data_IF_663514047385
#
_entry.id   IF_663514047385
#
_cell.length_a   1.000
_cell.length_b   1.000
_cell.length_c   1.000
_cell.angle_alpha   90.00
_cell.angle_beta   90.00
_cell.angle_gamma   90.00
#
_symmetry.space_group_name_H-M   'P 1'
#
loop_
_entity.id
_entity.type
_entity.pdbx_description
1 polymer ?
#
# COMPACT_ATOMS: atom_id res chain seq x y z
N UNK A 1 7.74 -0.37 -2.45
CA UNK A 1 7.51 -0.29 -0.81
C UNK A 1 5.71 -0.51 -0.99
N UNK A 2 5.93 -1.90 0.20
CA UNK A 2 4.54 -1.89 0.29
C UNK A 2 4.50 -1.38 2.03
N UNK A 3 2.67 -0.79 1.73
CA UNK A 3 2.44 -0.44 3.40
C UNK A 3 0.85 -0.90 3.44
N UNK A 4 0.97 -1.93 4.30
CA UNK A 4 -0.24 -2.57 5.15
C UNK A 4 -0.96 -1.88 6.38
N UNK A 5 -2.25 -1.99 6.67
CA UNK A 5 -2.78 -1.67 7.87
C UNK A 5 -4.33 -2.19 8.09
N UNK A 6 -4.05 -2.46 9.73
CA UNK A 6 -5.57 -3.19 9.91
C UNK A 6 -6.40 -2.52 11.47
N UNK A 7 -7.34 -2.76 11.74
CA UNK A 7 -8.40 -2.60 12.77
C UNK A 7 -7.85 -2.18 14.35
N UNK A 8 -6.44 -3.41 14.35
CA UNK A 8 -5.65 -3.19 15.90
C UNK A 8 -4.91 -1.80 15.47
N UNK A 9 -4.69 -1.55 14.78
CA UNK A 9 -3.80 -0.07 14.17
C UNK A 9 -2.66 -0.36 14.16
N UNK A 10 -2.05 -1.64 13.62
CA UNK A 10 -1.24 -2.37 13.09
C UNK A 10 -0.47 -2.12 11.68
N UNK A 11 0.83 -0.97 11.38
CA UNK A 11 0.82 -0.78 9.94
C UNK A 11 2.34 -1.59 10.01
N UNK A 12 2.01 -2.34 8.91
CA UNK A 12 3.42 -2.90 8.33
C UNK A 12 3.77 -2.34 7.10
N UNK A 13 5.36 -2.34 6.96
CA UNK A 13 5.47 -1.76 5.80
C UNK A 13 7.21 -2.41 5.60
N UNK A 14 7.28 -2.79 4.19
CA UNK A 14 8.36 -4.09 3.59
C UNK A 14 8.56 -3.25 2.07
N UNK A 15 9.64 -3.82 1.59
CA UNK A 15 10.29 -2.91 0.83
C UNK A 15 10.27 -4.72 -0.47
N UNK A 16 9.75 -4.33 -1.74
CA UNK A 16 10.00 -5.66 -2.51
C UNK A 16 10.61 -5.65 -3.53
N UNK A 17 11.88 -6.22 -3.77
CA UNK A 17 12.94 -6.05 -4.52
C UNK A 17 14.13 -7.14 -4.39
N UNK A 18 15.48 -6.77 -4.60
CA UNK A 18 16.69 -8.16 -4.95
C UNK A 18 17.37 -8.03 -4.15
N UNK A 19 17.28 -7.21 -2.93
CA UNK A 19 18.65 -6.67 -1.52
C UNK A 19 18.11 -7.23 -0.70
N UNK A 20 18.33 -8.85 -0.67
CA UNK A 20 18.05 -9.50 0.57
C UNK A 20 18.72 -9.17 2.05
N UNK A 21 20.52 -8.57 1.66
CA UNK A 21 21.11 -7.90 2.57
C UNK A 21 20.79 -6.59 3.67
N UNK A 22 19.88 -6.36 2.87
CA UNK A 22 19.04 -5.33 3.55
C UNK A 22 17.66 -5.62 3.39
N UNK A 23 17.13 -6.45 3.66
CA UNK A 23 16.01 -6.94 3.90
C UNK A 23 14.72 -6.55 2.95
N UNK A 24 15.09 -6.58 1.74
CA UNK A 24 14.61 -6.17 0.36
C UNK A 24 14.49 -7.64 0.03
N UNK A 25 12.91 -8.12 -0.45
CA UNK A 25 12.36 -9.06 -0.74
C UNK A 25 12.25 -9.44 -2.00
N UNK A 26 12.32 -10.28 -2.76
CA UNK A 26 11.47 -9.89 -4.59
C UNK A 26 10.02 -10.63 -4.21
N UNK A 27 9.46 -11.22 -2.73
CA UNK A 27 8.29 -11.29 -2.85
C UNK A 27 7.69 -10.96 -1.73
N UNK A 28 6.27 -10.83 -1.66
CA UNK A 28 5.56 -10.45 -0.26
C UNK A 28 4.24 -11.11 -0.50
N UNK A 29 3.38 -11.48 0.83
CA UNK A 29 2.20 -11.81 1.08
C UNK A 29 1.54 -10.65 1.69
N UNK A 30 0.60 -10.09 1.18
CA UNK A 30 -0.62 -9.10 2.30
C UNK A 30 -1.53 -10.00 2.31
N UNK A 31 -2.23 -10.17 4.52
CA UNK A 31 -2.99 -10.70 4.76
C UNK A 31 -4.25 -10.73 4.16
N UNK A 32 -5.29 -11.67 4.53
CA UNK A 32 -6.66 -11.40 3.74
C UNK A 32 -7.17 -10.32 4.56
N UNK A 33 -7.72 -9.49 4.31
CA UNK A 33 -8.95 -8.06 5.01
C UNK A 33 -8.04 -7.23 5.41
N UNK A 34 -6.52 -7.25 5.19
CA UNK A 34 -6.30 -5.84 5.57
C UNK A 34 -6.28 -4.52 4.31
N UNK A 35 -6.28 -3.18 4.61
CA UNK A 35 -5.90 -2.66 3.48
C UNK A 35 -4.39 -2.20 3.25
N UNK A 36 -4.15 -2.19 2.16
CA UNK A 36 -2.93 -2.07 1.32
C UNK A 36 -2.84 -1.37 0.64
N UNK A 37 -1.54 -0.11 0.47
CA UNK A 37 -0.93 0.22 -0.56
C UNK A 37 0.49 0.50 -1.16
N UNK A 38 1.14 0.39 -2.84
CA UNK A 38 1.73 0.08 -2.81
C UNK A 38 2.19 1.32 -3.82
N UNK A 39 3.98 1.72 -3.46
CA UNK A 39 4.57 2.68 -4.17
C UNK A 39 5.88 2.58 -5.13
N UNK A 40 6.19 2.65 -5.91
CA UNK A 40 7.76 2.97 -6.18
C UNK A 40 8.57 3.35 -5.13
N UNK A 41 9.81 2.73 -5.15
CA UNK A 41 10.75 3.31 -4.14
C UNK A 41 10.85 4.74 -3.97
N UNK A 42 10.54 5.61 -2.96
CA UNK A 42 10.25 6.69 -3.18
C UNK A 42 11.59 7.57 -2.99
N UNK A 43 13.11 7.04 -2.66
CA UNK A 43 13.95 7.51 -2.94
C UNK A 43 14.44 7.58 -4.33
N UNK A 44 13.95 6.59 -5.23
CA UNK A 44 14.39 6.74 -6.45
C UNK A 44 13.23 6.95 -7.38
N UNK A 45 13.04 8.15 -8.69
CA UNK A 45 12.58 8.67 -9.15
C UNK A 45 12.59 7.17 -10.84
N UNK A 46 12.11 6.35 -10.05
CA UNK A 46 12.24 5.16 -11.19
C UNK A 46 10.68 4.12 -11.27
N UNK A 47 10.19 3.62 -12.55
CA UNK A 47 8.63 2.99 -12.03
C UNK A 47 9.31 1.46 -11.21
N UNK A 48 8.33 0.85 -10.98
CA UNK A 48 8.46 -0.57 -10.19
C UNK A 48 6.97 -1.63 -11.66
N UNK A 49 7.56 -2.77 -11.79
CA UNK A 49 7.00 -3.51 -12.25
C UNK A 49 7.09 -4.73 -11.28
N UNK A 50 5.54 -4.68 -11.28
CA UNK A 50 5.52 -6.61 -9.79
C UNK A 50 4.12 -7.07 -10.85
N UNK A 51 4.78 -8.47 -10.60
CA UNK A 51 3.26 -9.94 -10.71
C UNK A 51 2.71 -9.62 -9.25
N UNK A 52 0.88 -9.36 -8.86
CA UNK A 52 0.05 -9.68 -8.16
C UNK A 52 -0.38 -11.35 -8.54
N UNK A 53 -0.52 -11.85 -7.36
CA UNK A 53 -1.36 -13.02 -7.81
C UNK A 53 -2.27 -13.17 -6.07
N UNK A 54 -3.71 -14.01 -6.66
CA UNK A 54 -4.79 -13.95 -5.59
C UNK A 54 -5.03 -15.03 -5.59
N UNK A 55 -5.34 -16.17 -4.49
CA UNK A 55 -6.07 -17.24 -4.30
C UNK A 55 -7.44 -16.57 -2.95
N UNK A 56 -8.48 -17.51 -3.58
CA UNK A 56 -9.17 -17.91 -4.41
C UNK A 56 -9.19 -16.68 -5.22
N UNK A 57 -9.44 -17.09 -6.96
CA UNK A 57 -9.30 -15.90 -8.12
C UNK A 57 -10.00 -15.08 -7.75
N UNK A 58 -9.18 -13.85 -8.60
CA UNK A 58 -10.07 -12.26 -8.28
C UNK A 58 -11.61 -12.52 -8.70
N UNK A 59 -12.56 -11.40 -7.47
CA UNK A 59 -13.66 -11.48 -8.34
C UNK A 59 -13.81 -9.90 -7.68
N UNK A 60 -14.40 -9.53 -8.43
CA UNK A 60 -14.96 -7.99 -8.38
C UNK A 60 -15.65 -8.07 -7.11
N UNK A 61 -16.00 -8.49 -6.63
CA UNK A 61 -17.07 -8.85 -5.65
C UNK A 61 -16.32 -8.75 -4.44
N UNK A 62 -15.74 -9.21 -4.37
CA UNK A 62 -14.20 -9.37 -3.45
C UNK A 62 -13.14 -8.00 -3.20
N UNK A 63 -12.94 -7.38 -4.48
CA UNK A 63 -12.45 -5.67 -4.44
C UNK A 63 -13.44 -4.82 -3.60
N UNK A 64 -12.38 -3.59 -3.41
CA UNK A 64 -12.85 -2.53 -2.98
C UNK A 64 -12.06 -1.72 -2.71
N UNK A 65 -12.35 -0.37 -2.97
CA UNK A 65 -11.53 0.82 -3.35
C UNK A 65 -11.91 1.56 -1.98
N UNK A 66 -10.83 1.37 -0.44
CA UNK A 66 -11.39 2.49 0.26
C UNK A 66 -11.69 3.96 0.72
N UNK A 67 -12.32 4.24 1.02
CA UNK A 67 -12.39 6.09 0.82
C UNK A 67 -11.54 6.72 2.04
N UNK A 68 -11.16 7.59 2.32
CA UNK A 68 -10.48 8.47 3.51
C UNK A 68 -10.91 8.02 4.77
N UNK A 69 -12.76 8.23 5.24
CA UNK A 69 -13.45 8.14 6.22
C UNK A 69 -12.93 6.72 6.77
N UNK A 70 -13.51 5.47 5.52
CA UNK A 70 -12.90 4.04 5.67
C UNK A 70 -12.00 3.73 6.34
N UNK A 71 -11.06 4.16 5.58
CA UNK A 71 -9.08 4.12 6.23
C UNK A 71 -8.79 4.63 7.14
N UNK A 72 -9.46 5.38 8.18
CA UNK A 72 -9.60 6.02 9.18
C UNK A 72 -10.53 5.19 10.30
N UNK A 73 -11.51 5.42 10.14
CA UNK A 73 -12.28 3.54 10.76
C UNK A 73 -11.26 2.37 10.89
N UNK A 74 -10.99 1.73 9.67
CA UNK A 74 -10.20 0.70 9.31
C UNK A 74 -8.76 0.31 9.60
N UNK A 75 -7.82 2.13 10.59
CA UNK A 75 -6.64 1.77 10.91
C UNK A 75 -6.79 2.05 12.77
N UNK A 76 -7.85 2.34 13.22
CA UNK A 76 -8.22 2.45 14.65
C UNK A 76 -8.52 4.31 14.98
N UNK A 77 -8.21 4.97 13.80
CA UNK A 77 -9.19 6.28 14.01
C UNK A 77 -8.07 7.06 13.84
N UNK A 78 -8.12 8.41 14.41
CA UNK A 78 -7.01 9.38 13.77
C UNK A 78 -6.08 9.10 14.69
N UNK A 79 -4.56 9.34 14.27
CA UNK A 79 -3.75 9.34 15.32
C UNK A 79 -2.45 8.62 13.93
N UNK A 80 -0.82 8.67 14.84
CA UNK A 80 0.44 8.24 14.26
C UNK A 80 0.00 7.60 13.14
N UNK A 81 -0.76 6.35 13.26
CA UNK A 81 -0.71 4.98 12.29
C UNK A 81 -1.63 5.62 10.97
N UNK A 82 -2.74 6.16 11.28
CA UNK A 82 -3.19 6.27 10.47
C UNK A 82 -2.87 8.07 9.54
N UNK A 83 -2.00 8.65 10.21
CA UNK A 83 -1.37 9.64 9.51
C UNK A 83 0.22 9.31 8.79
N UNK A 84 0.60 8.18 8.75
CA UNK A 84 1.61 7.63 8.37
C UNK A 84 1.09 6.53 6.78
N UNK A 85 -0.08 6.08 7.25
CA UNK A 85 -0.56 5.48 6.35
C UNK A 85 -1.06 6.78 4.94
N UNK A 86 -1.43 7.80 5.54
CA UNK A 86 -2.33 8.95 4.09
C UNK A 86 -0.87 9.39 4.08
N UNK A 87 0.19 9.65 4.18
CA UNK A 87 1.23 9.93 3.96
C UNK A 87 1.61 9.13 2.49
N UNK A 88 1.94 7.49 2.27
CA UNK A 88 1.38 7.12 0.78
C UNK A 88 0.73 7.43 0.16
N UNK A 89 -0.29 7.11 0.80
CA UNK A 89 -2.28 7.48 -0.02
C UNK A 89 -1.83 8.76 -0.66
N UNK A 90 -1.51 10.00 -0.39
CA UNK A 90 -1.54 11.32 -0.77
C UNK A 90 -0.66 11.56 -1.56
N UNK A 91 0.54 11.17 -1.45
CA UNK A 91 1.87 10.65 -2.59
C UNK A 91 1.13 10.07 -4.00
N UNK A 92 0.70 8.86 -3.47
CA UNK A 92 0.04 8.20 -4.97
C UNK A 92 -1.12 9.34 -5.79
N UNK A 93 -1.81 9.82 -5.17
CA UNK A 93 -3.10 10.31 -5.64
C UNK A 93 -1.97 11.99 -6.25
N UNK A 94 -1.26 12.64 -5.27
CA UNK A 94 -0.50 13.64 -6.14
C UNK A 94 0.17 13.24 -7.56
N UNK A 95 0.39 12.32 -7.46
CA UNK A 95 1.37 11.50 -8.77
C UNK A 95 0.78 11.56 -9.57
N UNK A 96 -0.95 10.88 -9.47
CA UNK A 96 -2.05 10.70 -10.38
C UNK A 96 -2.26 12.27 -11.09
N UNK A 97 -2.51 13.33 -10.37
CA UNK A 97 -2.97 14.45 -10.69
C UNK A 97 -1.71 15.07 -11.85
N UNK A 98 -0.51 14.84 -11.04
CA UNK A 98 0.48 15.29 -12.12
C UNK A 98 0.84 14.97 -13.66
N UNK A 99 -0.08 13.63 -13.21
CA UNK A 99 0.10 12.91 -14.51
C UNK A 99 -0.94 13.18 -15.63
N UNK A 100 -1.80 13.72 -15.17
CA UNK A 100 -3.14 13.85 -16.01
C UNK A 100 -3.33 15.11 -16.24
N UNK A 101 -2.29 15.75 -16.42
CA UNK A 101 -2.17 17.44 -16.81
C UNK A 101 -1.00 17.49 -17.85
N UNK A 102 -0.77 16.18 -18.47
CA UNK A 102 -0.17 16.24 -20.00
C UNK A 102 -0.59 15.41 -20.87
#
# INVERSE_FOLDING_TARGET
>A
MVSEGDCDGRLAKFDVGFDVKNHVFPLATVPKGVWFAAEPDPDCEAYSLMGATVAPGFNYTDWSIATKPQLIEALGGEGNVCDEYMKVVDRLVAKDLEETDR
#
